data_IF_050401569636
#
_entry.id   IF_050401569636
#
_cell.length_a   1.000
_cell.length_b   1.000
_cell.length_c   1.000
_cell.angle_alpha   90.00
_cell.angle_beta   90.00
_cell.angle_gamma   90.00
#
_symmetry.space_group_name_H-M   'P 1'
#
loop_
_entity.id
_entity.type
_entity.pdbx_description
1 polymer ?
#
# COMPACT_ATOMS: atom_id res chain seq x y z
N UNK A 1 6.33 28.28 19.70
CA UNK A 1 6.50 27.08 20.67
C UNK A 1 6.05 27.38 21.78
N UNK A 2 6.61 28.75 22.46
CA UNK A 2 6.84 29.60 24.05
C UNK A 2 5.39 30.09 23.95
N UNK A 3 4.41 29.63 24.28
CA UNK A 3 3.13 30.56 24.18
C UNK A 3 2.67 30.33 25.79
N UNK A 4 2.07 30.89 26.49
CA UNK A 4 1.46 31.43 27.79
C UNK A 4 0.27 30.11 27.55
N UNK A 5 0.36 28.67 28.74
CA UNK A 5 -0.74 27.69 28.44
C UNK A 5 0.01 26.52 28.13
N UNK A 6 -0.53 26.12 27.20
CA UNK A 6 -0.37 24.52 26.03
C UNK A 6 0.78 25.02 25.25
N UNK A 7 2.04 24.75 25.13
CA UNK A 7 2.62 24.19 24.08
C UNK A 7 2.56 23.94 23.09
N UNK A 8 2.97 23.92 21.79
CA UNK A 8 2.69 23.76 20.59
C UNK A 8 2.80 22.46 20.13
N UNK A 9 3.74 21.68 21.03
CA UNK A 9 4.14 19.81 20.77
C UNK A 9 2.72 19.19 21.24
N UNK A 10 2.76 19.48 22.63
CA UNK A 10 1.82 19.20 23.24
C UNK A 10 0.29 19.17 22.81
N UNK A 11 -0.13 20.40 21.95
CA UNK A 11 -1.47 20.66 21.16
C UNK A 11 -1.19 19.94 20.07
N UNK A 12 0.11 19.64 19.72
CA UNK A 12 0.13 18.33 18.27
C UNK A 12 -0.60 17.14 18.67
N UNK A 13 -0.24 16.82 19.95
CA UNK A 13 -0.27 15.27 20.50
C UNK A 13 -1.42 15.16 20.60
N UNK A 14 -1.88 15.92 21.30
CA UNK A 14 -4.04 16.14 21.93
C UNK A 14 -4.58 16.14 20.17
N UNK A 15 -4.34 16.75 19.44
CA UNK A 15 -5.28 17.11 18.18
C UNK A 15 -4.73 15.59 17.53
N UNK A 16 -3.67 14.86 17.30
CA UNK A 16 -2.90 13.40 16.90
C UNK A 16 -4.40 12.39 18.07
N UNK A 17 -4.19 12.53 18.75
CA UNK A 17 -4.94 11.53 19.72
C UNK A 17 -6.57 11.45 19.36
N UNK A 18 -6.85 12.59 19.09
CA UNK A 18 -8.33 13.30 18.70
C UNK A 18 -8.46 12.29 17.36
N UNK A 19 -7.69 12.68 16.51
CA UNK A 19 -7.60 12.25 15.17
C UNK A 19 -6.57 12.38 14.51
N UNK A 20 -6.20 10.73 14.43
CA UNK A 20 -4.56 10.35 13.92
C UNK A 20 -4.10 11.50 12.56
N UNK A 21 -5.48 11.08 11.72
CA UNK A 21 -5.20 11.33 10.27
C UNK A 21 -5.78 13.38 9.79
N UNK A 22 -5.55 14.24 11.12
CA UNK A 22 -5.80 15.31 11.02
C UNK A 22 -4.23 16.07 10.40
N UNK A 23 -4.04 16.84 9.43
CA UNK A 23 -2.89 17.33 9.02
C UNK A 23 -2.75 18.67 9.72
N UNK A 24 -1.61 18.69 10.05
CA UNK A 24 -1.23 19.65 11.13
C UNK A 24 0.21 20.16 10.30
N UNK A 25 0.02 21.72 10.50
CA UNK A 25 1.74 22.11 10.21
C UNK A 25 1.95 23.45 11.58
N UNK A 26 2.72 22.89 11.62
CA UNK A 26 3.43 23.53 12.74
C UNK A 26 4.19 24.81 12.01
N UNK A 27 3.76 25.89 12.79
CA UNK A 27 4.71 27.99 12.55
C UNK A 27 5.34 27.86 13.60
N UNK A 28 6.14 28.27 13.55
CA UNK A 28 7.03 28.68 15.13
C UNK A 28 8.45 29.79 14.83
N UNK A 29 8.92 30.04 16.05
CA UNK A 29 10.11 31.20 15.64
C UNK A 29 11.55 30.01 16.03
N UNK A 30 11.54 29.05 16.36
CA UNK A 30 12.41 28.24 17.00
C UNK A 30 13.18 27.59 15.56
N UNK A 31 14.26 27.59 15.71
CA UNK A 31 15.05 27.01 13.99
C UNK A 31 15.94 25.45 15.01
N UNK A 32 15.53 25.49 16.53
CA UNK A 32 16.79 24.35 17.12
C UNK A 32 15.85 22.87 16.50
N UNK A 33 16.78 22.54 15.86
CA UNK A 33 16.88 20.88 15.42
C UNK A 33 16.22 19.89 16.27
N UNK A 34 15.95 20.07 17.16
CA UNK A 34 15.43 19.08 18.50
C UNK A 34 14.05 19.43 18.39
N UNK A 35 13.43 20.36 18.19
CA UNK A 35 12.06 20.26 18.17
C UNK A 35 11.84 20.00 17.01
N UNK A 36 12.12 20.23 15.77
CA UNK A 36 11.57 20.02 14.86
C UNK A 36 12.13 18.08 14.50
N UNK A 37 12.88 18.01 15.05
CA UNK A 37 13.02 16.02 15.37
C UNK A 37 12.01 15.84 16.28
N UNK A 38 11.63 16.39 17.09
CA UNK A 38 10.38 15.78 17.93
C UNK A 38 9.27 16.21 17.15
N UNK A 39 8.69 17.29 16.90
CA UNK A 39 7.40 17.21 15.78
C UNK A 39 7.70 16.94 14.86
N UNK A 40 8.20 16.25 14.01
CA UNK A 40 8.16 14.84 12.88
C UNK A 40 7.89 13.91 13.76
N UNK A 41 8.56 13.36 15.02
CA UNK A 41 8.23 12.11 15.69
C UNK A 41 6.83 12.00 15.86
N UNK A 42 6.24 12.64 16.32
CA UNK A 42 4.80 13.20 16.73
C UNK A 42 4.26 13.54 15.62
N UNK A 43 4.59 13.14 14.45
CA UNK A 43 3.60 13.31 12.72
C UNK A 43 3.01 14.21 12.28
N UNK A 44 4.05 15.26 12.30
CA UNK A 44 3.13 16.75 11.64
C UNK A 44 3.04 16.70 10.69
N UNK A 45 2.60 17.45 9.97
CA UNK A 45 2.36 16.96 7.91
C UNK A 45 3.30 18.09 7.25
N UNK A 46 3.96 19.25 8.12
CA UNK A 46 4.80 20.26 7.82
C UNK A 46 5.11 21.10 8.54
N UNK A 47 6.62 22.07 8.59
CA UNK A 47 6.98 22.75 9.83
C UNK A 47 7.65 24.17 9.32
N UNK A 48 7.02 25.05 9.37
CA UNK A 48 7.32 26.51 8.89
C UNK A 48 7.73 27.74 10.15
N UNK A 49 9.15 28.12 9.41
CA UNK A 49 9.83 28.75 10.39
C UNK A 49 9.12 30.56 10.26
N UNK A 50 8.85 31.10 11.65
CA UNK A 50 8.58 32.71 11.03
C UNK A 50 10.10 33.53 11.26
N UNK A 51 9.75 34.46 10.36
CA UNK A 51 8.56 35.11 9.31
C UNK A 51 8.08 34.59 8.39
N UNK A 52 6.69 33.81 8.49
CA UNK A 52 6.22 33.07 7.35
C UNK A 52 5.86 33.74 6.50
N UNK A 53 6.54 33.70 4.98
CA UNK A 53 5.25 34.34 4.02
C UNK A 53 3.63 33.78 3.31
N UNK A 54 3.11 34.31 3.19
CA UNK A 54 1.75 33.81 2.54
C UNK A 54 1.67 32.59 1.61
N UNK A 55 2.94 32.81 0.74
CA UNK A 55 2.88 31.70 -0.30
C UNK A 55 3.81 30.53 0.50
N UNK A 56 4.36 30.16 1.26
CA UNK A 56 4.95 29.33 1.85
C UNK A 56 3.67 28.59 3.10
N UNK A 57 2.68 29.26 3.26
CA UNK A 57 1.11 28.89 3.94
C UNK A 57 0.68 27.93 2.52
N UNK A 58 0.67 28.60 1.57
CA UNK A 58 -0.42 28.41 0.85
C UNK A 58 0.25 26.96 0.18
N UNK A 59 1.62 26.57 -0.27
CA UNK A 59 2.23 26.00 -0.78
C UNK A 59 2.28 24.51 0.06
N UNK A 60 2.87 24.85 1.73
CA UNK A 60 2.14 23.75 1.91
C UNK A 60 1.15 23.45 2.53
N UNK A 61 -0.34 24.16 2.33
CA UNK A 61 -2.12 23.82 2.35
C UNK A 61 -1.95 22.92 1.11
N UNK A 62 -1.45 23.58 -0.25
CA UNK A 62 -1.56 22.76 -1.36
C UNK A 62 -0.97 21.25 -1.48
N UNK A 63 0.58 21.36 -1.08
CA UNK A 63 1.01 19.99 -0.69
C UNK A 63 0.00 18.77 0.04
N UNK A 64 -0.36 19.52 1.60
CA UNK A 64 -1.19 18.52 1.89
C UNK A 64 -2.83 18.32 1.38
N UNK A 65 -3.01 19.02 0.55
CA UNK A 65 -4.31 18.66 -0.21
C UNK A 65 -4.32 18.21 -1.33
N UNK A 66 -3.60 18.79 -2.32
CA UNK A 66 -3.57 18.31 -3.61
C UNK A 66 -2.65 17.63 -4.30
N UNK A 67 -1.81 16.65 -3.04
CA UNK A 67 -0.95 15.74 -3.44
C UNK A 67 -1.34 14.62 -3.37
N UNK A 68 -2.34 14.48 -2.80
CA UNK A 68 -2.80 13.02 -2.61
C UNK A 68 -3.95 13.17 -3.80
N UNK A 69 -4.54 14.33 -4.60
CA UNK A 69 -5.19 14.17 -5.40
C UNK A 69 -4.61 13.89 -6.74
N UNK A 70 -2.93 15.22 -6.78
CA UNK A 70 -2.62 14.81 -8.21
C UNK A 70 -1.70 12.59 -8.25
N UNK A 71 -1.55 12.33 -6.74
CA UNK A 71 -0.93 10.78 -7.17
C UNK A 71 -2.05 10.05 -7.83
N UNK A 72 -3.59 10.48 -7.11
CA UNK A 72 -4.52 9.31 -7.95
C UNK A 72 -4.57 9.82 -8.80
N UNK A 73 -4.25 11.18 -9.82
CA UNK A 73 -4.13 11.52 -11.20
C UNK A 73 -3.42 10.62 -11.76
N UNK A 74 -2.12 10.44 -11.54
CA UNK A 74 -1.19 10.38 -12.37
C UNK A 74 -1.31 8.92 -12.18
N UNK A 75 -2.05 8.17 -11.26
CA UNK A 75 -2.38 6.46 -11.21
C UNK A 75 -3.12 6.06 -11.91
N UNK A 76 -4.41 6.90 -11.91
CA UNK A 76 -5.23 6.99 -12.55
C UNK A 76 -4.77 6.88 -14.15
N UNK A 77 -3.88 7.94 -15.14
CA UNK A 77 -3.58 8.07 -16.27
C UNK A 77 -2.34 6.63 -16.76
N UNK A 78 -1.45 6.49 -15.33
CA UNK A 78 -0.93 5.53 -15.75
C UNK A 78 -1.29 3.71 -15.77
N UNK A 79 -3.05 3.50 -14.98
CA UNK A 79 -3.56 2.59 -15.37
C UNK A 79 -4.09 2.63 -16.63
N UNK A 80 -4.38 3.72 -17.12
CA UNK A 80 -5.19 3.93 -18.14
C UNK A 80 -4.09 3.30 -19.34
N UNK A 81 -3.21 3.79 -19.46
CA UNK A 81 -1.84 2.89 -20.47
C UNK A 81 -1.73 1.57 -20.33
N UNK A 82 -1.52 1.76 -18.87
CA UNK A 82 -1.54 -0.12 -18.33
C UNK A 82 -2.48 -1.08 -19.00
N UNK A 83 -3.86 -0.65 -18.95
CA UNK A 83 -5.28 -1.08 -19.26
C UNK A 83 -4.73 -2.23 -20.40
N UNK A 84 -4.64 -1.75 -21.30
CA UNK A 84 -4.47 -2.40 -22.68
C UNK A 84 -3.02 -3.84 -22.41
N UNK A 85 -1.96 -3.31 -22.16
CA UNK A 85 -1.13 -4.55 -21.97
C UNK A 85 -1.64 -5.50 -21.05
N UNK A 86 -2.16 -5.02 -19.50
CA UNK A 86 -2.47 -6.14 -18.69
C UNK A 86 -3.98 -7.10 -19.81
N UNK A 87 -4.92 -6.12 -20.31
CA UNK A 87 -5.90 -6.90 -20.85
C UNK A 87 -5.23 -8.00 -21.89
N UNK A 88 -4.53 -7.80 -22.79
CA UNK A 88 -4.03 -8.37 -23.66
C UNK A 88 -2.84 -9.56 -23.08
N UNK A 89 -2.14 -9.20 -21.86
CA UNK A 89 -1.68 -10.55 -20.67
C UNK A 89 -2.54 -11.64 -20.21
N UNK A 90 -3.74 -11.07 -19.79
CA UNK A 90 -4.96 -11.97 -19.35
C UNK A 90 -5.31 -12.91 -20.55
N UNK A 91 -5.34 -12.26 -22.14
CA UNK A 91 -5.98 -13.37 -22.71
C UNK A 91 -4.71 -13.84 -23.72
N UNK A 92 -3.50 -14.28 -22.95
CA UNK A 92 -2.52 -15.01 -23.47
C UNK A 92 -2.59 -16.12 -23.01
N UNK A 93 -1.78 -17.43 -23.40
CA UNK A 93 -2.06 -19.06 -22.31
C UNK A 93 -0.83 -19.00 -21.38
N UNK A 94 -1.46 -18.10 -20.34
CA UNK A 94 -0.16 -17.81 -19.07
C UNK A 94 -0.23 -19.49 -18.45
N UNK A 95 1.14 -19.79 -18.20
CA UNK A 95 1.47 -20.78 -17.17
C UNK A 95 1.06 -20.34 -15.68
N UNK A 96 0.97 -20.80 -14.43
CA UNK A 96 0.89 -20.91 -13.50
C UNK A 96 1.65 -20.01 -12.71
N UNK A 97 2.82 -19.71 -13.11
CA UNK A 97 3.75 -18.53 -12.66
C UNK A 97 3.55 -16.76 -13.28
N UNK A 98 2.96 -17.24 -14.77
CA UNK A 98 2.36 -16.22 -14.95
C UNK A 98 1.27 -15.40 -14.49
N UNK A 99 0.16 -16.35 -14.34
CA UNK A 99 -0.74 -16.16 -13.71
C UNK A 99 -0.54 -15.34 -12.17
N UNK A 100 0.46 -16.26 -10.81
CA UNK A 100 0.94 -15.45 -9.91
C UNK A 100 0.95 -13.86 -10.27
N UNK A 101 2.17 -13.61 -11.10
CA UNK A 101 2.29 -12.39 -11.64
C UNK A 101 1.54 -11.44 -11.51
N UNK A 102 0.55 -11.57 -12.56
CA UNK A 102 -0.80 -11.41 -13.00
C UNK A 102 -2.04 -10.80 -12.01
N UNK A 103 -1.70 -11.61 -11.39
CA UNK A 103 -2.43 -11.73 -9.99
C UNK A 103 -1.79 -10.62 -8.71
N UNK A 104 -0.48 -10.29 -8.87
CA UNK A 104 0.46 -9.51 -8.20
C UNK A 104 0.19 -7.85 -8.57
N UNK A 105 0.00 -7.66 -10.17
CA UNK A 105 -0.33 -6.08 -10.91
C UNK A 105 -1.70 -5.90 -10.73
N UNK A 106 -2.76 -7.09 -10.86
CA UNK A 106 -4.12 -6.42 -10.65
C UNK A 106 -4.12 -6.08 -9.06
N UNK A 107 -3.78 -6.89 -8.07
CA UNK A 107 -3.82 -6.32 -6.31
C UNK A 107 -3.23 -5.07 -6.25
N UNK A 108 -1.66 -4.97 -7.07
CA UNK A 108 -1.06 -3.67 -6.84
C UNK A 108 -2.35 -2.66 -7.22
N UNK A 109 -2.68 -2.49 -8.62
CA UNK A 109 -3.22 -1.71 -9.14
C UNK A 109 -4.49 -1.54 -8.19
N UNK A 110 -4.86 -2.30 -7.55
CA UNK A 110 -6.30 -2.44 -6.71
C UNK A 110 -5.99 -1.06 -5.95
N UNK A 111 -4.97 -1.26 -5.08
CA UNK A 111 -4.75 -0.66 -4.13
C UNK A 111 -3.73 0.97 -4.46
N UNK A 112 -3.37 0.78 -5.73
CA UNK A 112 -2.93 2.40 -6.11
C UNK A 112 -4.55 3.09 -6.56
N UNK A 113 -5.47 2.39 -6.94
CA UNK A 113 -6.69 3.12 -7.20
C UNK A 113 -7.91 3.50 -6.21
N UNK A 114 -7.85 2.85 -4.79
CA UNK A 114 -8.23 2.89 -4.16
C UNK A 114 -9.27 4.09 -3.81
N UNK A 115 -8.27 5.14 -4.12
CA UNK A 115 -8.21 6.83 -3.84
C UNK A 115 -9.07 7.43 -5.41
N UNK A 116 -9.08 6.44 -6.32
CA UNK A 116 -9.47 6.99 -7.74
C UNK A 116 -10.96 6.97 -7.92
N UNK A 117 -11.17 7.61 -9.05
CA UNK A 117 -12.59 8.16 -9.71
C UNK A 117 -13.11 6.15 -9.89
N UNK A 118 -14.72 6.40 -9.22
CA UNK A 118 -15.32 4.99 -9.26
C UNK A 118 -15.10 4.17 -10.67
N UNK A 119 -15.40 5.29 -11.72
CA UNK A 119 -15.33 4.27 -13.15
C UNK A 119 -13.72 4.05 -13.24
N UNK A 120 -12.70 4.09 -12.59
CA UNK A 120 -11.45 3.22 -12.96
C UNK A 120 -11.32 2.19 -11.90
N UNK A 121 -12.18 2.29 -11.00
CA UNK A 121 -12.38 1.00 -9.69
C UNK A 121 -13.16 -0.05 -10.79
N UNK A 122 -14.12 0.19 -11.05
CA UNK A 122 -15.17 -0.50 -12.13
C UNK A 122 -14.44 -1.16 -13.23
N UNK A 123 -14.20 -0.38 -14.08
CA UNK A 123 -12.78 -1.22 -15.08
C UNK A 123 -11.84 -2.31 -14.68
N UNK A 124 -10.78 -1.86 -13.38
CA UNK A 124 -9.93 -2.43 -12.79
C UNK A 124 -11.03 -3.97 -12.41
N UNK A 125 -11.94 -3.59 -11.87
CA UNK A 125 -12.90 -4.89 -11.74
C UNK A 125 -13.49 -5.82 -12.76
N UNK A 126 -13.81 -5.12 -13.91
CA UNK A 126 -13.93 -5.94 -14.84
C UNK A 126 -12.85 -6.48 -15.41
N UNK A 127 -11.68 -6.11 -15.17
CA UNK A 127 -10.53 -6.81 -15.97
C UNK A 127 -10.02 -8.05 -14.87
N UNK A 128 -10.15 -8.01 -13.38
CA UNK A 128 -10.33 -8.83 -12.37
C UNK A 128 -11.48 -10.44 -12.65
N UNK A 129 -12.53 -9.74 -13.02
CA UNK A 129 -13.02 -10.87 -13.15
C UNK A 129 -13.16 -11.83 -14.31
N UNK A 130 -12.36 -10.85 -15.43
CA UNK A 130 -11.96 -11.60 -16.58
C UNK A 130 -10.66 -12.22 -16.37
N UNK A 131 -9.71 -11.77 -15.94
CA UNK A 131 -9.08 -12.50 -15.37
C UNK A 131 -8.97 -13.89 -14.50
N UNK A 132 -10.25 -13.78 -13.61
CA UNK A 132 -10.36 -14.90 -12.78
C UNK A 132 -11.26 -15.81 -13.37
N UNK A 133 -12.16 -15.74 -14.38
CA UNK A 133 -12.62 -16.69 -15.12
C UNK A 133 -11.99 -17.85 -16.10
N UNK A 134 -10.63 -16.65 -16.76
CA UNK A 134 -9.89 -17.24 -17.65
C UNK A 134 -8.78 -18.48 -16.76
N UNK A 135 -8.74 -18.27 -15.57
CA UNK A 135 -8.06 -18.86 -14.56
C UNK A 135 -8.15 -20.11 -14.09
N UNK A 136 -10.18 -19.91 -13.74
CA UNK A 136 -10.65 -20.77 -13.49
C UNK A 136 -10.97 -21.88 -14.60
N UNK A 137 -10.54 -21.76 -15.46
CA UNK A 137 -10.78 -22.57 -16.86
C UNK A 137 -9.42 -23.15 -16.79
N UNK A 138 -8.01 -22.25 -16.90
CA UNK A 138 -6.88 -23.14 -16.71
C UNK A 138 -6.80 -23.90 -15.68
N UNK A 139 -7.50 -23.86 -14.54
CA UNK A 139 -7.31 -24.83 -13.28
C UNK A 139 -7.78 -25.61 -13.64
N UNK A 140 -9.40 -26.10 -13.63
CA UNK A 140 -9.91 -26.73 -14.25
C UNK A 140 -9.33 -28.03 -15.39
N UNK A 141 -8.36 -27.33 -16.55
CA UNK A 141 -7.84 -27.93 -17.60
C UNK A 141 -6.78 -28.82 -16.95
N UNK A 142 -5.70 -27.72 -15.69
CA UNK A 142 -4.28 -27.96 -15.38
C UNK A 142 -4.41 -28.70 -14.37
N UNK A 143 -5.37 -29.07 -13.40
CA UNK A 143 -5.42 -29.87 -12.07
C UNK A 143 -4.55 -30.51 -11.51
N UNK A 144 -4.91 -31.81 -12.18
CA UNK A 144 -4.03 -32.53 -12.14
C UNK A 144 -2.42 -33.28 -12.16
N UNK A 145 -2.53 -32.24 -13.18
CA UNK A 145 -1.08 -31.79 -13.45
C UNK A 145 0.05 -31.00 -12.56
N UNK A 146 -0.95 -29.67 -12.05
CA UNK A 146 -0.50 -28.61 -11.19
C UNK A 146 -0.23 -29.79 -9.55
N UNK A 147 -0.87 -30.77 -9.33
CA UNK A 147 -0.99 -31.30 -8.14
C UNK A 147 0.44 -32.22 -8.11
N UNK A 148 0.62 -32.70 -9.21
CA UNK A 148 1.53 -33.49 -9.26
C UNK A 148 2.76 -33.41 -9.49
N UNK A 149 3.38 -32.20 -9.90
CA UNK A 149 4.34 -31.33 -9.84
C UNK A 149 4.87 -30.64 -8.98
N UNK A 150 5.98 -31.48 -8.67
CA UNK A 150 6.63 -31.27 -6.88
C UNK A 150 7.33 -29.70 -7.13
N UNK A 151 7.36 -28.87 -8.08
CA UNK A 151 7.61 -27.75 -8.16
C UNK A 151 6.96 -26.56 -7.60
N UNK A 152 5.64 -27.38 -7.76
CA UNK A 152 4.58 -26.12 -7.30
C UNK A 152 4.37 -26.07 -6.09
N UNK A 153 3.96 -25.15 -5.17
CA UNK A 153 4.09 -24.66 -3.89
C UNK A 153 2.69 -24.66 -3.69
N UNK A 154 2.32 -25.58 -2.91
CA UNK A 154 0.61 -25.42 -2.42
C UNK A 154 0.13 -25.68 -0.87
N UNK A 155 -0.82 -25.08 -0.33
CA UNK A 155 -0.83 -25.21 1.33
C UNK A 155 -0.29 -26.85 1.35
N UNK A 156 -0.57 -27.73 1.33
CA UNK A 156 -0.58 -28.90 1.05
C UNK A 156 1.15 -29.26 1.78
N UNK A 157 1.64 -28.75 1.43
CA UNK A 157 3.18 -29.36 0.43
C UNK A 157 4.09 -27.96 1.27
N UNK A 158 3.31 -26.77 1.08
CA UNK A 158 4.61 -25.43 2.05
C UNK A 158 5.16 -26.08 3.00
N UNK A 159 4.90 -26.38 3.70
CA UNK A 159 5.20 -26.90 5.34
C UNK A 159 6.89 -27.92 5.08
N UNK A 160 6.44 -29.23 4.39
CA UNK A 160 7.47 -29.89 4.18
C UNK A 160 8.19 -29.36 3.16
N UNK A 161 7.97 -28.52 2.00
CA UNK A 161 9.12 -27.83 1.11
C UNK A 161 9.92 -26.50 1.62
N UNK A 162 8.98 -26.03 2.06
CA UNK A 162 9.90 -24.40 2.58
C UNK A 162 10.47 -24.14 3.88
N UNK A 163 9.24 -25.09 5.28
CA UNK A 163 9.95 -24.67 6.44
C UNK A 163 10.54 -25.90 6.79
N UNK A 164 10.52 -27.22 6.62
CA UNK A 164 10.95 -28.42 7.48
C UNK A 164 12.54 -28.39 7.23
N UNK A 165 13.14 -28.29 5.99
CA UNK A 165 14.37 -28.33 5.49
C UNK A 165 14.85 -27.08 6.17
N UNK A 166 14.55 -25.64 7.00
CA UNK A 166 15.07 -24.86 7.20
C UNK A 166 14.95 -25.28 9.23
N UNK A 167 14.40 -25.56 9.67
CA UNK A 167 14.05 -26.05 10.93
C UNK A 167 15.84 -26.47 11.37
N UNK A 168 16.45 -26.26 12.03
CA UNK A 168 17.69 -26.68 12.72
C UNK A 168 16.94 -26.45 14.71
N UNK A 169 18.35 -27.44 15.59
CA UNK A 169 18.14 -27.39 16.86
C UNK A 169 18.00 -25.97 17.18
N UNK A 170 17.37 -25.03 17.18
CA UNK A 170 16.99 -23.50 17.18
C UNK A 170 15.34 -23.44 17.55
N UNK A 171 15.07 -22.63 18.61
CA UNK A 171 13.58 -22.39 19.10
C UNK A 171 13.01 -21.89 17.48
N UNK A 172 12.10 -22.03 17.37
CA UNK A 172 10.84 -21.43 16.22
C UNK A 172 10.03 -21.37 16.57
N UNK A 173 9.44 -20.23 16.24
CA UNK A 173 8.16 -19.53 15.84
C UNK A 173 7.52 -19.45 14.86
N UNK A 174 6.10 -20.27 15.00
CA UNK A 174 5.13 -20.48 13.33
C UNK A 174 3.81 -20.23 14.00
N UNK A 175 3.76 -18.71 12.78
CA UNK A 175 2.49 -17.67 13.55
C UNK A 175 2.18 -18.12 12.08
N UNK A 176 0.45 -18.48 11.99
CA UNK A 176 -0.48 -19.04 11.03
C UNK A 176 -1.46 -18.04 11.02
N UNK A 177 -1.85 -17.01 10.26
CA UNK A 177 -2.89 -16.00 10.10
C UNK A 177 -3.62 -16.11 8.83
N UNK A 178 -4.91 -17.05 9.33
CA UNK A 178 -6.09 -17.48 8.42
C UNK A 178 -6.50 -16.09 7.61
N UNK A 179 -7.30 -16.33 6.42
CA UNK A 179 -7.91 -15.26 5.98
C UNK A 179 -6.72 -14.49 5.31
N UNK A 180 -5.59 -14.16 5.53
CA UNK A 180 -4.94 -12.91 5.60
C UNK A 180 -4.54 -12.92 3.66
N UNK A 181 -5.19 -12.09 3.19
CA UNK A 181 -5.01 -11.64 2.08
C UNK A 181 -3.63 -10.35 1.61
N UNK A 182 -3.40 -11.14 0.16
CA UNK A 182 -2.24 -10.16 -0.76
C UNK A 182 -2.09 -9.04 -0.44
N UNK A 183 -2.99 -8.17 -0.34
CA UNK A 183 -3.14 -6.91 -0.48
C UNK A 183 -2.81 -6.37 1.11
N UNK A 184 -3.52 -6.89 2.17
CA UNK A 184 -3.36 -7.11 3.49
C UNK A 184 -1.84 -7.15 3.89
N UNK A 185 -1.08 -8.28 3.42
CA UNK A 185 0.10 -8.42 3.27
C UNK A 185 1.12 -7.34 2.98
N UNK A 186 0.68 -7.24 1.54
CA UNK A 186 1.36 -5.92 1.27
C UNK A 186 1.45 -4.64 1.94
N UNK A 187 0.35 -4.34 2.25
CA UNK A 187 0.33 -3.29 4.20
C UNK A 187 1.17 -3.49 5.11
N UNK A 188 1.28 -4.73 5.37
CA UNK A 188 2.31 -4.47 6.70
C UNK A 188 3.09 -5.26 6.88
N UNK A 189 3.63 -5.49 5.45
CA UNK A 189 5.14 -6.05 5.26
C UNK A 189 6.34 -5.03 5.72
N UNK A 190 5.98 -3.57 5.39
CA UNK A 190 6.89 -2.52 5.74
C UNK A 190 7.20 -2.42 7.34
N UNK A 191 6.55 -2.95 8.33
CA UNK A 191 6.64 -2.64 9.54
C UNK A 191 7.67 -3.82 10.28
#
# INVERSE_FOLDING_TARGET
ENMPGMNGLIALEEIKGINPNVPVVMITKSEEEMIMEEAIGKQISDYLIKPVNPNQILMAIKKLFDGKRLVSETNTSTYQQKFQEIGFEINQNLELNEWKELFKKLTFWEMQLELSDQNMIEILNMQKEEANQLFSKYIDKNYIELLNDEHNLFSYNLLKTELFPKLKNDNYFLIVIDNLRYDQWLAIKPI
#
